data_IF_449300515563
#
_entry.id   IF_449300515563
#
_cell.length_a   1.000
_cell.length_b   1.000
_cell.length_c   1.000
_cell.angle_alpha   90.00
_cell.angle_beta   90.00
_cell.angle_gamma   90.00
#
_symmetry.space_group_name_H-M   'P 1'
#
loop_
_entity.id
_entity.type
_entity.pdbx_description
1 polymer ?
#
# COMPACT_ATOMS: atom_id res chain seq x y z
N UNK A 1 0.25 -0.50 -31.77
CA UNK A 1 -0.77 -0.15 -30.58
C UNK A 1 -1.46 -1.64 -29.87
N UNK A 2 -1.09 -1.91 -29.27
CA UNK A 2 -1.70 -2.96 -29.12
C UNK A 2 -3.40 -1.90 -27.86
N UNK A 3 -4.69 -2.69 -28.59
CA UNK A 3 -5.83 -1.87 -28.11
C UNK A 3 -5.78 -2.35 -26.93
N UNK A 4 -6.39 -1.34 -25.97
CA UNK A 4 -6.16 -1.41 -24.17
C UNK A 4 -7.24 -2.82 -24.18
N UNK A 5 -6.72 -3.39 -23.10
CA UNK A 5 -7.97 -4.28 -22.86
C UNK A 5 -8.95 -3.69 -22.27
N UNK A 6 -10.71 -4.24 -22.75
CA UNK A 6 -11.77 -3.75 -22.39
C UNK A 6 -12.60 -3.74 -21.25
N UNK A 7 -12.13 -3.41 -20.13
CA UNK A 7 -12.23 -4.04 -18.56
C UNK A 7 -13.53 -3.57 -18.13
N UNK A 8 -14.32 -3.96 -18.13
CA UNK A 8 -15.79 -4.12 -17.79
C UNK A 8 -15.90 -3.29 -16.65
N UNK A 9 -15.04 -3.85 -15.58
CA UNK A 9 -14.98 -2.87 -14.36
C UNK A 9 -15.01 -1.32 -14.57
N UNK A 10 -14.33 -1.24 -15.40
CA UNK A 10 -14.30 0.84 -15.81
C UNK A 10 -15.42 1.43 -15.48
N UNK A 11 -16.60 1.01 -16.25
CA UNK A 11 -18.30 1.04 -16.18
C UNK A 11 -18.65 1.27 -14.93
N UNK A 12 -17.91 0.73 -13.89
CA UNK A 12 -18.84 -0.01 -12.67
C UNK A 12 -18.12 1.12 -11.93
N UNK A 13 -16.91 1.43 -11.80
CA UNK A 13 -16.30 1.73 -11.21
C UNK A 13 -15.66 3.84 -11.48
N UNK A 14 -16.92 4.51 -12.08
CA UNK A 14 -16.92 5.75 -12.52
C UNK A 14 -16.87 6.61 -11.60
N UNK A 15 -16.43 7.87 -11.20
CA UNK A 15 -16.57 9.11 -10.21
C UNK A 15 -18.21 8.67 -9.84
N UNK A 16 -18.74 8.90 -8.72
CA UNK A 16 -19.72 8.42 -8.15
C UNK A 16 -20.63 7.90 -8.34
N UNK A 17 -20.24 6.72 -9.33
CA UNK A 17 -20.99 5.10 -9.37
C UNK A 17 -22.33 4.91 -8.51
N UNK A 18 -21.59 4.95 -7.06
CA UNK A 18 -22.32 4.46 -5.60
C UNK A 18 -22.84 5.97 -5.18
N UNK A 19 -23.91 5.71 -4.29
CA UNK A 19 -24.45 5.65 -3.28
C UNK A 19 -24.53 6.11 -1.90
N UNK A 20 -24.67 6.66 -1.56
CA UNK A 20 -24.64 6.67 0.71
C UNK A 20 -24.78 5.45 1.05
N UNK A 21 -25.88 4.28 0.22
CA UNK A 21 -26.29 3.25 0.79
C UNK A 21 -25.27 1.67 0.08
N UNK A 22 -24.54 2.09 -1.13
CA UNK A 22 -23.90 1.44 -2.02
C UNK A 22 -23.06 0.04 -1.33
N UNK A 23 -22.57 0.02 0.06
CA UNK A 23 -21.40 -0.99 0.28
C UNK A 23 -21.66 -2.54 -0.10
N UNK A 24 -22.62 -2.58 0.00
CA UNK A 24 -23.27 -4.06 -0.61
C UNK A 24 -22.88 -4.52 -2.25
N UNK A 25 -23.24 -3.19 -3.24
CA UNK A 25 -23.29 -3.27 -4.47
C UNK A 25 -22.07 -3.29 -4.62
N UNK A 26 -20.84 -2.20 -4.02
CA UNK A 26 -19.69 -1.66 -4.45
C UNK A 26 -18.23 -3.05 -4.24
N UNK A 27 -19.02 -3.82 -2.44
CA UNK A 27 -18.17 -5.16 -2.61
C UNK A 27 -18.21 -6.04 -3.69
N UNK A 28 -19.76 -6.23 -4.30
CA UNK A 28 -19.55 -7.14 -5.17
C UNK A 28 -19.10 -6.96 -6.34
N UNK A 29 -19.27 -5.38 -6.91
CA UNK A 29 -18.41 -5.29 -7.89
C UNK A 29 -16.85 -5.03 -7.66
N UNK A 30 -16.26 -4.91 -6.86
CA UNK A 30 -14.91 -5.13 -6.21
C UNK A 30 -14.49 -6.99 -6.25
N UNK A 31 -15.27 -7.45 -6.37
CA UNK A 31 -14.86 -8.88 -6.01
C UNK A 31 -14.99 -9.34 -7.96
N UNK A 32 -16.17 -8.96 -8.53
CA UNK A 32 -16.18 -8.89 -10.21
C UNK A 32 -14.74 -9.08 -10.82
N UNK A 33 -14.54 -7.34 -10.21
CA UNK A 33 -12.93 -6.49 -10.86
C UNK A 33 -11.97 -7.39 -10.65
N UNK A 34 -12.01 -7.97 -9.34
CA UNK A 34 -10.80 -8.71 -9.05
C UNK A 34 -10.61 -9.85 -9.65
N UNK A 35 -11.93 -10.95 -10.12
CA UNK A 35 -12.28 -12.15 -10.58
C UNK A 35 -11.79 -11.76 -12.36
N UNK A 36 -11.92 -10.82 -13.03
CA UNK A 36 -11.57 -10.43 -14.19
C UNK A 36 -10.20 -10.21 -14.10
N UNK A 37 -9.50 -9.48 -13.01
CA UNK A 37 -7.83 -9.27 -13.37
C UNK A 37 -7.13 -10.86 -13.36
N UNK A 38 -7.92 -11.57 -12.61
CA UNK A 38 -7.63 -13.07 -11.86
C UNK A 38 -7.53 -14.04 -13.29
N UNK A 39 -8.11 -13.62 -13.81
CA UNK A 39 -8.28 -14.40 -15.81
C UNK A 39 -7.88 -13.21 -16.57
N UNK A 40 -7.46 -12.40 -16.47
CA UNK A 40 -6.79 -11.93 -17.11
C UNK A 40 -4.75 -12.39 -17.10
N UNK A 41 -5.12 -12.61 -15.65
CA UNK A 41 -3.41 -12.53 -15.94
C UNK A 41 -2.82 -13.81 -15.91
N UNK A 42 -4.04 -14.83 -16.45
CA UNK A 42 -3.66 -16.57 -16.55
C UNK A 42 -3.14 -15.96 -18.35
N UNK A 43 -3.18 -15.05 -18.71
CA UNK A 43 -2.82 -15.22 -20.38
C UNK A 43 -2.24 -13.93 -20.72
N UNK A 44 -2.26 -12.88 -19.92
CA UNK A 44 -1.24 -11.55 -20.17
C UNK A 44 -1.22 -10.85 -18.93
N UNK A 45 -0.26 -11.52 -18.26
CA UNK A 45 0.23 -10.65 -16.84
C UNK A 45 0.32 -9.07 -16.83
N UNK A 46 1.08 -8.86 -17.71
CA UNK A 46 1.32 -7.09 -18.03
C UNK A 46 -0.07 -6.31 -18.11
N UNK A 47 -1.21 -6.91 -19.48
CA UNK A 47 -2.70 -6.26 -19.12
C UNK A 47 -2.86 -6.04 -17.77
N UNK A 48 -2.93 -7.50 -16.83
CA UNK A 48 -4.08 -7.58 -15.42
C UNK A 48 -2.88 -6.58 -14.63
N UNK A 49 -1.47 -6.34 -14.97
CA UNK A 49 -1.20 -5.47 -13.93
C UNK A 49 -1.56 -4.07 -14.19
N UNK A 50 -1.68 -3.82 -15.61
CA UNK A 50 -2.21 -2.70 -16.13
C UNK A 50 -4.11 -2.39 -15.48
N UNK A 51 -4.46 -3.69 -15.65
CA UNK A 51 -5.88 -3.35 -14.95
C UNK A 51 -5.98 -3.11 -13.88
N UNK A 52 -4.94 -4.02 -12.45
CA UNK A 52 -4.65 -3.24 -11.33
C UNK A 52 -4.69 -1.57 -10.94
N UNK A 53 -3.79 -1.27 -11.80
CA UNK A 53 -3.50 0.11 -11.78
C UNK A 53 -4.91 0.71 -11.98
N UNK A 54 -5.88 0.42 -13.10
CA UNK A 54 -6.82 0.81 -13.39
C UNK A 54 -8.13 0.88 -12.57
N UNK A 55 -8.35 -0.07 -11.63
CA UNK A 55 -9.10 -0.56 -10.46
C UNK A 55 -8.63 0.35 -9.57
N UNK A 56 -7.54 0.11 -9.37
CA UNK A 56 -7.01 0.91 -7.67
C UNK A 56 -7.07 2.60 -7.78
N UNK A 57 -6.76 3.13 -9.13
CA UNK A 57 -7.05 4.73 -9.65
C UNK A 57 -8.78 5.52 -9.30
N UNK A 58 -9.31 3.79 -9.24
CA UNK A 58 -10.56 4.31 -9.62
C UNK A 58 -11.65 4.57 -7.90
N UNK A 59 -10.96 3.48 -7.17
CA UNK A 59 -11.32 3.17 -5.73
C UNK A 59 -11.99 4.77 -4.99
N UNK A 60 -10.95 5.61 -4.89
CA UNK A 60 -11.69 6.91 -4.27
C UNK A 60 -12.96 7.35 -5.18
N UNK A 61 -12.49 7.83 -6.19
CA UNK A 61 -13.77 8.38 -6.95
C UNK A 61 -14.65 8.33 -7.27
N UNK A 62 -15.15 6.53 -7.65
CA UNK A 62 -16.52 5.78 -7.39
C UNK A 62 -16.92 5.65 -5.86
N UNK A 63 -15.88 5.16 -4.40
CA UNK A 63 -16.77 5.36 -3.65
C UNK A 63 -16.66 6.29 -2.52
N UNK A 64 -16.63 7.18 -2.78
CA UNK A 64 -16.31 8.24 -1.71
C UNK A 64 -17.84 8.75 -1.34
N UNK A 65 -19.26 8.45 -2.05
CA UNK A 65 -19.97 8.64 -1.75
C UNK A 65 -21.20 7.63 -0.74
N UNK A 66 -20.22 6.33 -0.44
CA UNK A 66 -20.48 5.75 0.17
C UNK A 66 -19.83 6.19 1.87
N UNK A 67 -21.04 5.69 2.76
CA UNK A 67 -20.65 5.58 3.86
C UNK A 67 -19.98 4.43 4.64
N UNK A 68 -18.49 4.61 5.26
CA UNK A 68 -17.82 3.63 5.11
C UNK A 68 -17.38 3.53 6.76
N UNK A 69 -18.61 4.24 7.50
CA UNK A 69 -18.52 4.04 8.93
C UNK A 69 -18.70 2.96 9.57
N UNK A 70 -19.15 2.06 8.92
CA UNK A 70 -19.22 0.56 9.46
C UNK A 70 -18.01 -0.26 9.37
N UNK A 71 -16.90 0.50 8.50
CA UNK A 71 -15.72 -0.58 8.24
C UNK A 71 -15.98 -1.42 7.06
N UNK A 72 -17.11 -2.13 6.79
CA UNK A 72 -17.68 -3.13 5.73
C UNK A 72 -16.74 -2.83 4.30
N UNK A 73 -16.92 -1.05 4.12
CA UNK A 73 -16.83 -1.01 2.67
C UNK A 73 -14.65 -1.06 2.88
N UNK A 74 -14.15 -0.37 4.03
CA UNK A 74 -12.89 -0.45 3.80
C UNK A 74 -12.42 -2.39 3.69
N UNK A 75 -13.34 -2.76 4.69
CA UNK A 75 -13.15 -4.37 4.57
C UNK A 75 -12.75 -5.23 3.20
N UNK A 76 -13.65 -4.53 2.19
CA UNK A 76 -13.55 -4.99 0.70
C UNK A 76 -12.93 -4.51 0.14
N UNK A 77 -12.78 -3.31 0.35
CA UNK A 77 -11.63 -2.49 0.07
C UNK A 77 -10.24 -3.05 0.25
N UNK A 78 -10.04 -3.37 1.24
CA UNK A 78 -8.42 -4.28 1.71
C UNK A 78 -8.15 -5.47 1.31
N UNK A 79 -9.16 -6.52 1.36
CA UNK A 79 -9.05 -7.85 0.74
C UNK A 79 -9.20 -7.86 -1.08
N UNK A 80 -9.76 -6.36 -1.38
CA UNK A 80 -9.44 -6.46 -3.38
C UNK A 80 -7.78 -5.61 -3.12
N UNK A 81 -7.15 -4.95 -2.49
CA UNK A 81 -5.57 -4.83 -2.61
C UNK A 81 -5.41 -5.94 -2.61
N UNK A 82 -5.47 -6.70 -1.34
CA UNK A 82 -4.40 -7.69 -1.06
C UNK A 82 -4.55 -9.01 -2.00
N UNK A 83 -5.68 -9.44 -2.94
CA UNK A 83 -5.95 -9.63 -4.11
C UNK A 83 -4.61 -9.40 -5.26
N UNK A 84 -5.02 -8.25 -5.35
CA UNK A 84 -4.21 -7.55 -6.57
C UNK A 84 -2.78 -6.81 -6.24
N UNK A 85 -2.21 -6.84 -5.27
CA UNK A 85 -0.94 -6.71 -5.46
C UNK A 85 0.03 -7.74 -5.38
N UNK A 86 -0.39 -8.41 -5.19
CA UNK A 86 0.85 -9.78 -5.75
C UNK A 86 0.56 -10.07 -7.55
N UNK A 87 -0.75 -9.51 -8.08
CA UNK A 87 -0.61 -9.70 -9.46
C UNK A 87 0.53 -8.65 -10.28
N UNK A 88 0.11 -7.29 -9.51
CA UNK A 88 0.98 -6.20 -9.76
C UNK A 88 2.24 -6.55 -9.74
N UNK A 89 2.62 -6.73 -8.58
CA UNK A 89 4.08 -7.18 -8.43
C UNK A 89 4.78 -8.09 -9.39
N UNK A 90 4.17 -9.14 -9.50
CA UNK A 90 4.38 -10.15 -10.06
C UNK A 90 4.23 -10.05 -11.97
N UNK A 91 3.71 -8.80 -12.51
CA UNK A 91 3.61 -8.48 -13.88
C UNK A 91 4.89 -8.09 -14.29
N UNK A 92 5.49 -8.89 -15.39
CA UNK A 92 6.72 -9.04 -16.20
C UNK A 92 6.59 -7.78 -17.39
N UNK A 93 6.81 -6.66 -16.96
CA UNK A 93 6.82 -5.44 -17.58
C UNK A 93 8.65 -4.52 -17.68
N UNK A 94 8.66 -4.20 -18.49
CA UNK A 94 9.68 -3.37 -18.41
C UNK A 94 9.90 -1.69 -17.72
N UNK A 95 10.99 -1.15 -16.99
CA UNK A 95 11.07 -0.14 -16.37
C UNK A 95 10.08 1.15 -16.65
N UNK A 96 10.19 1.33 -17.85
CA UNK A 96 9.63 2.65 -18.28
C UNK A 96 7.48 2.11 -18.20
N UNK A 97 7.19 1.15 -18.44
CA UNK A 97 5.90 0.94 -17.83
C UNK A 97 5.56 1.12 -16.61
N UNK A 98 6.48 0.50 -15.83
CA UNK A 98 6.50 0.31 -14.22
C UNK A 98 6.35 1.78 -13.77
N UNK A 99 7.44 2.52 -13.92
CA UNK A 99 6.89 3.80 -13.77
C UNK A 99 6.15 4.48 -14.18
N UNK A 100 5.27 4.68 -15.17
CA UNK A 100 4.35 4.93 -15.28
C UNK A 100 2.73 4.35 -14.51
N UNK A 101 2.92 3.21 -14.38
CA UNK A 101 1.88 2.53 -13.51
C UNK A 101 2.22 3.25 -11.93
N UNK A 102 3.11 3.24 -11.34
CA UNK A 102 3.38 4.18 -10.21
C UNK A 102 3.54 5.18 -10.52
N UNK A 103 3.85 6.38 -11.25
CA UNK A 103 3.28 7.73 -10.95
C UNK A 103 1.57 7.43 -11.26
N UNK A 104 0.56 7.24 -11.63
CA UNK A 104 -0.58 6.99 -11.73
C UNK A 104 -1.28 6.35 -10.85
N UNK A 105 -0.81 5.64 -9.78
CA UNK A 105 -0.84 5.17 -8.65
C UNK A 105 -0.29 6.23 -7.71
N UNK A 106 0.27 7.11 -7.70
CA UNK A 106 0.66 8.21 -6.33
C UNK A 106 -0.37 9.00 -6.53
N UNK A 107 -0.58 9.63 -7.95
CA UNK A 107 -1.79 10.38 -7.94
C UNK A 107 -2.25 9.90 -7.43
N UNK A 108 -3.51 8.55 -7.39
CA UNK A 108 -4.79 8.27 -6.96
C UNK A 108 -4.43 8.14 -5.31
N UNK A 109 -3.12 8.05 -4.58
CA UNK A 109 -2.72 7.86 -3.43
C UNK A 109 -3.31 10.08 -2.83
N UNK A 110 -2.30 10.09 -3.05
CA UNK A 110 -2.64 12.00 -3.37
C UNK A 110 -4.31 12.11 -3.08
N UNK A 111 -4.51 11.61 -3.74
CA UNK A 111 -6.36 12.39 -3.93
C UNK A 111 -7.04 11.09 -3.08
N UNK A 112 -6.62 10.34 -2.24
CA UNK A 112 -7.33 9.51 -1.76
C UNK A 112 -7.87 10.03 -0.43
N UNK A 113 -9.10 10.49 -0.07
CA UNK A 113 -9.80 11.34 1.06
C UNK A 113 -10.01 10.36 2.53
N UNK A 114 -9.72 8.99 1.84
CA UNK A 114 -10.02 8.06 3.62
C UNK A 114 -9.09 7.10 3.28
N UNK A 115 -7.52 7.02 2.80
CA UNK A 115 -6.70 6.22 2.74
C UNK A 115 -6.97 4.64 2.54
N UNK A 116 -8.09 4.61 1.70
CA UNK A 116 -8.22 3.20 0.57
C UNK A 116 -6.53 2.37 0.27
N UNK A 117 -6.59 3.22 0.04
CA UNK A 117 -4.76 2.96 -0.98
C UNK A 117 -3.91 2.73 0.52
N UNK A 118 -3.82 3.08 1.56
CA UNK A 118 -2.72 2.34 2.71
C UNK A 118 -1.89 1.03 2.47
N UNK A 119 -2.70 -0.01 2.03
CA UNK A 119 -2.06 -1.46 1.17
C UNK A 119 -1.27 -0.73 0.07
N UNK A 120 -1.12 -0.15 -0.82
CA UNK A 120 -0.60 0.00 -1.80
C UNK A 120 0.71 1.03 -1.57
N UNK A 121 0.71 1.73 -0.46
CA UNK A 121 1.71 2.58 0.16
C UNK A 121 2.60 1.38 0.94
N UNK A 122 2.27 0.92 1.56
CA UNK A 122 2.75 -0.24 2.34
C UNK A 122 3.72 -1.33 1.48
N UNK A 123 3.57 -1.68 -0.11
CA UNK A 123 3.75 -2.45 -0.68
C UNK A 123 4.65 -1.77 -1.62
N UNK A 124 5.15 -0.39 -1.58
CA UNK A 124 5.46 0.06 -2.75
C UNK A 124 6.62 -0.16 -2.98
N UNK A 125 7.77 -0.03 -2.00
CA UNK A 125 8.85 -1.10 -2.58
C UNK A 125 9.07 -1.97 -3.26
N UNK A 126 8.18 -3.13 -3.13
CA UNK A 126 7.60 -4.36 -3.44
C UNK A 126 7.26 -4.33 -5.04
N UNK A 127 6.44 -3.07 -4.80
CA UNK A 127 5.80 -2.76 -6.24
C UNK A 127 6.80 -1.92 -7.32
N UNK A 128 7.60 -1.14 -6.91
CA UNK A 128 8.96 -0.53 -7.68
C UNK A 128 9.66 -1.87 -8.69
N UNK A 129 9.63 -3.01 -8.03
CA UNK A 129 10.38 -4.76 -8.76
C UNK A 129 11.88 -3.82 -9.26
N UNK A 130 12.06 -2.54 -9.57
CA UNK A 130 13.82 -2.08 -9.75
C UNK A 130 14.13 -1.17 -8.61
N UNK A 131 15.54 -2.02 -8.07
CA UNK A 131 15.71 -1.19 -7.32
C UNK A 131 16.51 0.28 -7.06
N UNK A 132 16.58 0.53 -8.26
CA UNK A 132 16.70 1.97 -8.33
C UNK A 132 15.39 3.17 -8.43
N UNK A 133 14.63 2.52 -9.20
CA UNK A 133 13.28 2.89 -8.82
C UNK A 133 12.80 3.00 -7.38
N UNK A 134 12.71 1.93 -6.75
CA UNK A 134 12.33 2.34 -5.25
C UNK A 134 13.30 3.42 -4.73
N UNK A 135 14.84 3.43 -4.94
CA UNK A 135 15.29 4.45 -4.44
C UNK A 135 15.07 5.68 -4.81
N UNK A 136 14.71 6.08 -5.89
CA UNK A 136 13.79 6.93 -7.09
C UNK A 136 12.40 7.61 -5.98
N UNK A 137 11.75 7.15 -5.76
CA UNK A 137 10.90 7.66 -4.94
C UNK A 137 11.25 7.73 -3.22
N UNK A 138 12.36 6.84 -2.87
CA UNK A 138 12.50 7.21 -1.14
C UNK A 138 13.49 9.03 -0.85
N UNK A 139 13.95 8.96 -2.45
CA UNK A 139 15.13 10.08 -2.48
C UNK A 139 13.76 11.15 -2.93
N UNK A 140 12.76 11.12 -3.58
CA UNK A 140 11.89 11.77 -3.89
C UNK A 140 11.14 12.39 -3.06
N UNK A 141 10.76 11.62 -1.69
CA UNK A 141 10.24 12.06 -0.37
C UNK A 141 10.64 12.58 0.40
N UNK A 142 11.81 11.68 1.22
CA UNK A 142 12.46 11.62 2.42
C UNK A 142 12.90 13.09 2.62
N UNK A 143 13.57 13.84 1.74
CA UNK A 143 13.82 15.40 2.68
C UNK A 143 12.44 15.75 3.00
N UNK A 144 11.65 15.79 2.28
CA UNK A 144 10.33 16.60 3.04
C UNK A 144 10.07 15.55 4.21
N UNK A 145 10.27 14.42 4.32
CA UNK A 145 9.42 14.02 5.57
C UNK A 145 10.69 13.66 6.78
N UNK A 146 11.48 14.32 6.39
CA UNK A 146 12.49 14.50 7.30
C UNK A 146 12.52 15.78 8.22
N UNK A 147 12.36 16.45 7.06
CA UNK A 147 11.69 18.29 7.23
C UNK A 147 10.57 18.17 8.65
N UNK A 148 9.44 17.60 7.84
CA UNK A 148 7.96 17.73 8.27
C UNK A 148 8.32 17.20 10.21
N UNK A 149 8.89 15.81 10.14
CA UNK A 149 8.77 15.20 11.14
C UNK A 149 9.90 15.47 12.12
N UNK A 150 10.88 16.11 12.15
CA UNK A 150 11.84 17.04 12.69
C UNK A 150 11.28 18.08 13.11
N UNK A 151 10.24 19.01 12.51
CA UNK A 151 9.87 20.10 13.02
C UNK A 151 8.85 19.71 14.26
N UNK A 152 8.41 18.65 14.28
CA UNK A 152 6.93 18.01 15.14
C UNK A 152 6.21 18.79 15.76
N UNK A 153 5.07 19.58 14.29
CA UNK A 153 4.00 20.75 14.15
C UNK A 153 3.28 19.78 14.39
N UNK A 154 2.37 19.55 15.40
CA UNK A 154 0.84 19.15 15.31
C UNK A 154 0.05 19.24 14.01
N UNK A 155 -0.18 17.92 13.93
CA UNK A 155 -0.97 17.63 12.79
C UNK A 155 -0.25 17.85 10.92
N UNK A 156 0.97 18.19 11.30
CA UNK A 156 1.30 18.00 9.99
C UNK A 156 1.97 16.58 9.20
N UNK A 157 1.27 16.21 8.47
CA UNK A 157 1.44 14.38 7.64
C UNK A 157 2.31 15.43 6.02
N UNK A 158 2.99 14.50 5.34
CA UNK A 158 3.63 13.95 4.40
C UNK A 158 2.42 12.85 3.33
N UNK A 159 2.39 13.26 2.62
CA UNK A 159 1.34 12.74 1.32
C UNK A 159 3.20 11.19 0.91
N UNK A 160 2.34 10.06 0.97
CA UNK A 160 3.85 9.04 0.73
C UNK A 160 4.73 8.56 1.74
N UNK A 161 4.32 8.71 3.36
CA UNK A 161 5.35 8.94 3.85
C UNK A 161 5.34 7.40 4.33
N UNK A 162 4.29 6.84 4.42
CA UNK A 162 4.53 4.52 4.22
C UNK A 162 5.13 4.39 3.16
N UNK A 163 4.39 4.52 2.05
CA UNK A 163 5.57 4.86 0.60
C UNK A 163 6.60 5.17 0.79
N UNK A 164 7.54 6.43 1.77
CA UNK A 164 9.09 6.51 1.41
C UNK A 164 9.14 5.28 2.66
N UNK A 165 9.06 4.66 3.47
CA UNK A 165 9.50 3.76 4.88
C UNK A 165 9.19 2.38 3.60
N UNK A 166 8.38 1.96 3.09
CA UNK A 166 8.07 1.07 1.86
C UNK A 166 9.36 0.71 1.08
N UNK A 167 9.63 1.78 0.44
CA UNK A 167 10.96 1.90 -0.47
C UNK A 167 12.30 1.82 0.52
N UNK A 168 12.45 2.18 1.82
CA UNK A 168 13.88 2.35 2.51
C UNK A 168 13.93 1.30 3.15
N UNK A 169 12.85 0.43 3.33
CA UNK A 169 12.73 -1.26 3.55
C UNK A 169 13.51 -1.78 2.64
N UNK A 170 12.42 -2.06 1.74
CA UNK A 170 13.02 -2.66 -0.01
C UNK A 170 14.10 -2.65 -0.21
N UNK A 171 14.58 -1.58 -0.28
CA UNK A 171 16.30 -1.25 -1.02
C UNK A 171 17.16 -1.34 0.36
N UNK A 172 16.85 -2.02 2.03
CA UNK A 172 18.04 -2.09 2.68
C UNK A 172 18.63 -0.98 3.24
N UNK A 173 17.94 0.58 3.12
CA UNK A 173 18.69 1.70 3.79
C UNK A 173 18.09 1.92 5.17
N UNK A 174 18.43 0.10 5.93
CA UNK A 174 17.86 0.56 7.05
C UNK A 174 18.49 1.49 8.05
N UNK A 175 19.70 2.35 7.89
CA UNK A 175 20.06 3.28 8.77
C UNK A 175 19.08 4.71 8.49
N UNK A 176 18.53 4.86 7.35
CA UNK A 176 17.85 6.03 7.27
C UNK A 176 16.64 5.78 7.56
N UNK A 177 16.22 4.36 7.64
CA UNK A 177 14.24 4.08 7.88
C UNK A 177 14.84 4.47 9.45
N UNK A 178 15.64 3.79 9.88
CA UNK A 178 16.01 4.07 11.47
C UNK A 178 15.85 6.03 11.69
N UNK A 179 16.77 6.22 11.39
CA UNK A 179 16.92 7.69 11.53
C UNK A 179 15.61 8.36 11.45
N UNK A 180 14.79 8.27 10.13
CA UNK A 180 13.58 9.27 10.08
C UNK A 180 12.45 8.77 10.91
N UNK A 181 12.62 7.80 11.72
CA UNK A 181 11.62 7.27 12.58
C UNK A 181 11.41 7.68 13.87
N UNK A 182 13.04 8.09 13.63
CA UNK A 182 13.64 8.33 15.31
C UNK A 182 13.52 9.97 15.38
N UNK A 183 13.12 10.72 14.29
CA UNK A 183 12.97 12.37 14.09
C UNK A 183 10.94 13.00 15.09
N UNK A 184 10.05 11.64 14.90
CA UNK A 184 9.47 11.65 15.80
C UNK A 184 8.67 11.67 16.72
N UNK A 185 7.76 12.74 17.33
CA UNK A 185 7.44 12.97 18.74
C UNK A 185 7.14 11.54 18.97
N UNK A 186 6.16 10.35 18.75
CA UNK A 186 5.26 9.54 18.76
C UNK A 186 5.60 8.23 18.57
N UNK A 187 5.89 7.14 19.08
CA UNK A 187 5.43 5.48 18.04
C UNK A 187 4.28 5.66 17.82
N UNK A 188 4.11 4.67 16.56
CA UNK A 188 2.80 4.63 15.60
C UNK A 188 3.19 3.54 14.72
N UNK A 189 2.62 2.04 15.34
CA UNK A 189 3.13 1.14 15.01
C UNK A 189 2.69 1.23 13.53
N UNK A 190 2.29 1.29 12.44
CA UNK A 190 1.75 1.63 11.01
C UNK A 190 3.49 1.99 10.55
N UNK A 191 3.92 2.47 11.36
CA UNK A 191 5.19 3.08 10.84
C UNK A 191 6.52 2.20 11.13
N UNK A 192 6.21 2.15 12.87
CA UNK A 192 7.56 1.33 13.14
C UNK A 192 7.35 -0.48 12.64
N UNK A 193 6.58 -1.05 11.87
CA UNK A 193 6.57 -2.02 11.64
C UNK A 193 7.87 -2.21 10.50
N UNK A 194 7.47 -0.99 9.61
CA UNK A 194 8.66 -1.08 8.63
C UNK A 194 10.14 -1.67 9.76
N UNK A 195 9.86 -0.99 10.61
CA UNK A 195 12.09 -1.56 11.05
C UNK A 195 12.05 -2.49 11.87
N UNK A 196 10.61 -3.01 12.12
CA UNK A 196 10.74 -4.41 12.71
C UNK A 196 10.93 -5.51 11.29
N UNK A 197 9.91 -5.24 10.47
CA UNK A 197 10.78 -6.12 9.37
C UNK A 197 12.03 -5.79 9.09
N UNK A 198 12.61 -4.74 9.01
CA UNK A 198 13.94 -4.63 8.58
C UNK A 198 14.89 -5.27 9.72
N UNK A 199 14.68 -5.42 10.75
CA UNK A 199 15.33 -6.43 11.85
C UNK A 199 14.98 -7.67 11.54
N UNK A 200 13.82 -8.36 11.03
CA UNK A 200 13.47 -9.48 10.91
C UNK A 200 14.11 -9.85 9.76
N UNK A 201 14.20 -9.34 8.64
CA UNK A 201 15.33 -9.67 7.33
C UNK A 201 16.65 -9.63 7.39
N UNK A 202 17.09 -9.10 8.56
CA UNK A 202 18.25 -8.96 8.63
C UNK A 202 19.11 -10.06 9.84
N UNK A 203 17.92 -10.91 10.36
CA UNK A 203 17.89 -12.16 10.98
C UNK A 203 17.91 -12.26 12.94
N UNK A 204 17.30 -10.97 12.84
CA UNK A 204 17.33 -10.41 14.43
C UNK A 204 16.02 -10.81 14.51
N UNK A 205 15.60 -11.92 14.42
CA UNK A 205 14.39 -12.37 14.84
C UNK A 205 13.95 -11.80 16.26
N UNK A 206 14.56 -11.90 17.61
CA UNK A 206 14.06 -11.73 18.59
C UNK A 206 13.62 -10.50 18.99
N UNK A 207 14.81 -9.39 18.60
CA UNK A 207 14.60 -8.17 18.33
C UNK A 207 13.57 -7.47 17.77
N UNK A 208 13.18 -8.14 16.48
CA UNK A 208 11.97 -7.41 15.92
C UNK A 208 11.00 -7.83 16.44
N UNK A 209 10.99 -8.85 16.99
CA UNK A 209 9.50 -9.59 17.85
C UNK A 209 9.49 -8.43 19.06
N UNK A 210 10.40 -8.40 19.93
CA UNK A 210 10.79 -7.41 21.08
C UNK A 210 10.44 -5.75 20.45
N UNK A 211 10.90 -5.59 19.70
CA UNK A 211 10.52 -4.09 18.93
C UNK A 211 9.52 -4.34 18.80
N UNK A 212 8.43 -5.30 18.29
CA UNK A 212 7.12 -5.17 17.96
C UNK A 212 6.04 -5.24 19.10
N UNK A 213 6.40 -6.01 20.44
CA UNK A 213 5.95 -6.30 21.27
C UNK A 213 5.58 -4.86 21.90
N UNK A 214 6.80 -3.79 22.19
CA UNK A 214 7.01 -2.60 22.90
C UNK A 214 5.48 -1.65 22.76
N UNK A 215 4.93 -2.48 21.62
CA UNK A 215 4.27 -1.63 21.12
C UNK A 215 2.51 -1.87 21.18
N UNK A 216 2.56 -3.18 22.14
CA UNK A 216 1.04 -3.79 22.69
C UNK A 216 0.31 -3.01 23.44
N UNK A 217 0.36 -1.89 23.94
CA UNK A 217 -0.18 -1.08 24.55
C UNK A 217 -1.09 0.01 23.92
N UNK A 218 -0.72 -0.17 22.61
CA UNK A 218 -1.27 0.34 21.23
C UNK A 218 -2.97 -0.53 20.64
N UNK A 219 -3.81 -0.18 21.43
CA UNK A 219 -5.04 -1.21 21.41
C UNK A 219 -5.73 -1.19 20.20
N UNK A 220 -5.54 -0.69 19.35
CA UNK A 220 -5.89 -0.63 18.10
C UNK A 220 -4.86 -1.17 16.78
N UNK A 221 -3.80 -0.86 17.27
CA UNK A 221 -2.87 -2.01 16.23
C UNK A 221 -2.56 -3.34 16.86
N UNK A 222 -2.78 -3.83 18.32
CA UNK A 222 -2.66 -4.89 18.59
C UNK A 222 -2.72 -6.02 18.16
N UNK A 223 -3.94 -6.36 17.09
CA UNK A 223 -4.17 -6.95 16.18
C UNK A 223 -2.90 -7.07 14.92
N UNK A 224 -2.40 -6.09 14.88
CA UNK A 224 -1.33 -5.82 13.61
C UNK A 224 -0.06 -6.86 14.35
N UNK A 225 0.38 -6.13 15.14
CA UNK A 225 1.52 -6.74 15.75
C UNK A 225 1.32 -8.48 16.06
N UNK A 226 0.30 -8.68 16.56
CA UNK A 226 0.43 -10.12 16.99
C UNK A 226 0.40 -11.22 15.71
N UNK A 227 -0.06 -10.50 14.46
CA UNK A 227 0.10 -11.01 13.28
C UNK A 227 1.30 -10.65 12.28
N UNK A 228 2.18 -10.19 12.77
CA UNK A 228 3.61 -9.97 12.46
C UNK A 228 4.45 -10.23 13.47
N UNK A 229 4.35 -10.56 14.30
CA UNK A 229 5.07 -11.57 15.22
C UNK A 229 4.55 -13.12 15.37
N UNK A 230 3.70 -13.66 14.73
CA UNK A 230 2.84 -14.75 14.45
C UNK A 230 4.00 -15.13 13.17
N UNK A 231 3.65 -14.43 11.84
CA UNK A 231 4.37 -14.52 10.96
C UNK A 231 5.78 -14.75 11.27
N UNK A 232 6.33 -13.93 11.68
CA UNK A 232 7.80 -13.96 11.69
C UNK A 232 9.11 -15.56 12.51
N UNK A 233 7.58 -15.33 13.51
CA UNK A 233 7.85 -16.80 14.32
C UNK A 233 7.78 -17.86 13.62
N UNK A 234 6.40 -18.60 12.54
CA UNK A 234 6.24 -19.63 11.61
C UNK A 234 7.84 -19.12 10.47
N UNK A 235 7.98 -18.36 9.90
CA UNK A 235 9.10 -18.05 9.38
C UNK A 235 10.06 -19.07 9.40
N UNK A 236 10.66 -18.61 11.14
CA UNK A 236 12.02 -18.67 11.72
C UNK A 236 12.26 -20.41 12.04
N UNK A 237 10.76 -20.59 12.04
CA UNK A 237 10.90 -22.96 12.75
C UNK A 237 10.34 -22.71 13.90
#
# INVERSE_FOLDING_TARGET
>A
MKRPYPWQFRSRFRTNAYSWRGTSLASKRLKEAVAEIKKASKSDPVAAGDGCIALMERLWPALQSIDSSSGALGNAVNRTLDALLPILIAAPCDRELRVKWLERLYEAVCDDGVQYLTPVEEHWGEMCVFPELANEWADRILPLLREVWAARRPGAHVRGDTLCLSCLLETRRYKELEEVLSLRGMSFWPDDQFMAEAMARDGRIDEAIAYAESHHDEHYERPGIIAFCERILLEAG
#
